data_IF_832729782051
#
_entry.id   IF_832729782051
#
_cell.length_a   1.000
_cell.length_b   1.000
_cell.length_c   1.000
_cell.angle_alpha   90.00
_cell.angle_beta   90.00
_cell.angle_gamma   90.00
#
_symmetry.space_group_name_H-M   'P 1'
#
loop_
_entity.id
_entity.type
_entity.pdbx_description
1 polymer ?
#
# COMPACT_ATOMS: atom_id res chain seq x y z
N UNK A 1 -9.02 -27.72 -9.92
CA UNK A 1 -7.91 -26.78 -9.89
C UNK A 1 -7.55 -26.25 -9.27
N UNK A 2 -6.37 -25.43 -8.79
CA UNK A 2 -5.95 -24.17 -8.01
C UNK A 2 -6.65 -23.13 -8.46
N UNK A 3 -6.72 -21.92 -7.44
CA UNK A 3 -6.98 -20.62 -8.02
C UNK A 3 -6.26 -20.05 -9.35
N UNK A 4 -4.81 -20.40 -9.27
CA UNK A 4 -4.02 -20.03 -9.53
C UNK A 4 -4.35 -20.82 -11.30
N UNK A 5 -4.98 -21.96 -11.41
CA UNK A 5 -4.97 -22.35 -12.68
C UNK A 5 -6.17 -21.89 -13.53
N UNK A 6 -7.39 -21.46 -13.08
CA UNK A 6 -8.14 -20.88 -13.66
C UNK A 6 -8.12 -19.26 -13.74
N UNK A 7 -7.77 -18.68 -12.83
CA UNK A 7 -6.76 -17.14 -13.45
C UNK A 7 -6.03 -17.20 -14.46
N UNK A 8 -4.88 -18.31 -14.72
CA UNK A 8 -4.01 -18.91 -15.98
C UNK A 8 -4.48 -19.02 -16.88
N UNK A 9 -5.53 -19.95 -16.73
CA UNK A 9 -6.53 -20.18 -18.07
C UNK A 9 -7.40 -18.72 -18.65
N UNK A 10 -7.72 -18.42 -17.65
CA UNK A 10 -8.82 -16.90 -18.30
C UNK A 10 -7.81 -15.31 -19.11
N UNK A 11 -6.40 -15.47 -17.79
CA UNK A 11 -5.39 -14.54 -18.95
C UNK A 11 -5.06 -14.72 -19.94
N UNK A 12 -4.39 -16.08 -20.41
CA UNK A 12 -4.18 -16.78 -21.38
C UNK A 12 -5.26 -16.64 -22.48
N UNK A 13 -6.55 -16.63 -22.28
CA UNK A 13 -7.45 -16.14 -23.58
C UNK A 13 -7.26 -14.69 -23.88
N UNK A 14 -7.44 -14.12 -23.09
CA UNK A 14 -7.08 -12.47 -23.29
C UNK A 14 -6.21 -12.02 -23.81
N UNK A 15 -5.13 -12.72 -23.50
CA UNK A 15 -3.72 -12.27 -24.01
C UNK A 15 -3.73 -12.81 -25.13
N UNK A 16 -4.54 -13.90 -25.82
CA UNK A 16 -4.01 -14.41 -27.41
C UNK A 16 -4.92 -13.34 -28.11
N UNK A 17 -5.64 -12.77 -27.68
CA UNK A 17 -6.71 -11.30 -28.42
C UNK A 17 -6.00 -9.70 -28.11
N UNK A 18 -5.22 -9.10 -27.77
CA UNK A 18 -4.94 -8.34 -27.83
C UNK A 18 -2.65 -8.18 -28.36
N UNK A 19 -3.62 -7.69 -29.72
CA UNK A 19 -1.55 -7.42 -30.12
C UNK A 19 -1.49 -6.85 -29.49
N UNK A 20 -0.01 -6.77 -29.29
CA UNK A 20 1.17 -5.44 -28.52
C UNK A 20 1.11 -3.92 -29.50
N UNK A 21 0.27 -3.23 -28.49
CA UNK A 21 -0.05 -2.10 -29.10
C UNK A 21 1.07 -1.01 -29.54
N UNK A 22 0.65 0.08 -30.31
CA UNK A 22 1.93 0.90 -30.15
C UNK A 22 2.35 2.14 -28.88
N UNK A 23 3.77 2.01 -28.42
CA UNK A 23 3.89 2.78 -26.90
C UNK A 23 3.53 4.06 -26.89
N UNK A 24 2.52 4.51 -26.45
CA UNK A 24 2.18 5.68 -25.70
C UNK A 24 3.37 6.42 -25.04
N UNK A 25 3.54 7.74 -25.74
CA UNK A 25 4.16 8.98 -25.46
C UNK A 25 3.64 9.34 -24.03
N UNK A 26 4.29 9.45 -22.94
CA UNK A 26 3.44 10.53 -21.66
C UNK A 26 3.69 11.99 -21.54
N UNK A 27 2.77 12.39 -21.19
CA UNK A 27 2.94 14.27 -21.05
C UNK A 27 3.39 14.59 -19.77
N UNK A 28 3.24 14.04 -18.65
CA UNK A 28 3.46 13.66 -17.37
C UNK A 28 3.32 11.86 -16.52
N UNK A 29 4.58 12.04 -16.00
CA UNK A 29 4.66 10.19 -15.62
C UNK A 29 4.96 10.19 -14.20
N UNK A 30 5.00 11.68 -13.73
CA UNK A 30 5.15 12.14 -12.24
C UNK A 30 4.25 13.29 -12.11
N UNK A 31 2.83 13.18 -11.25
CA UNK A 31 1.80 14.10 -10.79
C UNK A 31 2.27 14.59 -9.14
N UNK A 32 2.40 15.66 -8.60
CA UNK A 32 2.76 16.05 -7.95
C UNK A 32 2.14 17.54 -7.44
N UNK A 33 2.05 18.15 -6.40
CA UNK A 33 2.15 19.52 -5.87
C UNK A 33 3.33 20.44 -5.71
N UNK A 34 3.45 21.42 -6.16
CA UNK A 34 4.43 21.78 -5.95
C UNK A 34 5.24 21.87 -4.17
N UNK A 35 6.33 21.20 -4.21
CA UNK A 35 6.97 21.69 -2.84
C UNK A 35 8.46 20.83 -2.72
N UNK A 36 9.55 21.39 -1.94
CA UNK A 36 10.48 21.21 -2.08
C UNK A 36 10.57 19.74 -1.59
N UNK A 37 9.50 19.06 -1.10
CA UNK A 37 10.10 17.95 -0.66
C UNK A 37 9.17 16.95 -1.86
N UNK A 38 8.25 17.38 -2.23
CA UNK A 38 7.99 16.50 -3.43
C UNK A 38 8.68 16.84 -5.12
N UNK A 39 9.61 17.75 -4.69
CA UNK A 39 10.26 17.81 -6.16
C UNK A 39 12.10 17.43 -5.88
N UNK A 40 12.60 17.16 -4.63
CA UNK A 40 13.26 16.50 -4.61
C UNK A 40 13.16 15.00 -4.75
N UNK A 41 11.68 14.26 -4.12
CA UNK A 41 11.50 13.08 -4.32
C UNK A 41 11.27 13.13 -5.88
N UNK A 42 10.48 13.50 -6.17
CA UNK A 42 10.31 13.48 -7.90
C UNK A 42 11.64 13.32 -8.97
N UNK A 43 12.93 13.97 -8.46
CA UNK A 43 14.11 14.16 -8.92
C UNK A 43 15.02 12.70 -8.49
N UNK A 44 15.20 11.94 -7.17
CA UNK A 44 15.22 10.62 -7.33
C UNK A 44 14.50 9.68 -7.80
N UNK A 45 13.58 9.89 -8.27
CA UNK A 45 12.47 8.71 -9.28
C UNK A 45 12.71 8.95 -10.37
N UNK A 46 12.48 10.12 -11.03
CA UNK A 46 12.69 10.64 -12.63
C UNK A 46 13.25 9.56 -13.51
N UNK A 47 15.00 9.67 -12.76
CA UNK A 47 15.94 8.50 -13.57
C UNK A 47 15.64 7.02 -13.60
N UNK A 48 14.91 6.84 -12.55
CA UNK A 48 14.63 5.45 -12.70
C UNK A 48 12.95 5.26 -13.31
N UNK A 49 12.11 6.15 -13.32
CA UNK A 49 11.30 5.96 -14.44
C UNK A 49 11.60 6.05 -16.20
N UNK A 50 12.45 7.37 -16.50
CA UNK A 50 12.95 7.11 -17.83
C UNK A 50 14.14 6.04 -18.09
N UNK A 51 14.76 4.73 -17.51
CA UNK A 51 15.01 3.87 -17.52
C UNK A 51 13.97 2.50 -17.76
N UNK A 52 12.70 2.66 -16.74
CA UNK A 52 12.08 1.96 -16.81
C UNK A 52 11.78 1.37 -18.39
N UNK A 53 11.88 -0.28 -18.67
CA UNK A 53 11.81 -0.94 -19.63
C UNK A 53 10.75 -2.15 -19.76
N UNK A 54 9.46 -2.13 -20.17
CA UNK A 54 8.36 -3.04 -19.45
C UNK A 54 8.71 -4.11 -20.39
N UNK A 55 9.15 -5.91 -19.96
CA UNK A 55 9.14 -6.60 -20.79
C UNK A 55 8.39 -6.81 -22.23
N UNK A 56 9.34 -6.02 -23.50
CA UNK A 56 8.78 -5.80 -24.71
C UNK A 56 7.62 -7.20 -24.98
N UNK A 57 8.10 -8.83 -24.47
CA UNK A 57 7.11 -9.37 -25.23
C UNK A 57 5.73 -9.80 -24.58
N UNK A 58 5.42 -8.99 -23.32
CA UNK A 58 4.30 -9.16 -22.66
C UNK A 58 3.55 -8.20 -22.90
N UNK A 59 2.24 -8.05 -22.45
CA UNK A 59 1.29 -7.07 -22.31
C UNK A 59 0.27 -7.04 -21.21
N UNK A 60 -0.18 -6.28 -20.56
CA UNK A 60 -1.11 -6.17 -20.02
C UNK A 60 -1.45 -7.57 -19.23
N UNK A 61 -2.20 -8.32 -19.77
CA UNK A 61 -2.89 -9.31 -19.12
C UNK A 61 -2.07 -10.16 -19.36
N UNK A 62 -0.90 -10.54 -19.98
CA UNK A 62 0.47 -11.35 -19.53
C UNK A 62 1.73 -10.99 -18.27
N UNK A 63 1.43 -9.39 -18.33
CA UNK A 63 2.40 -9.41 -16.73
C UNK A 63 1.47 -9.54 -16.08
N UNK A 64 0.24 -9.20 -15.90
CA UNK A 64 -1.12 -9.88 -14.59
C UNK A 64 -0.60 -11.05 -14.09
N UNK A 65 -0.60 -12.13 -15.51
CA UNK A 65 -0.72 -13.30 -15.13
C UNK A 65 0.58 -14.07 -14.49
N UNK A 66 1.88 -13.11 -14.99
CA UNK A 66 3.02 -13.47 -14.57
C UNK A 66 3.25 -13.29 -12.93
N UNK A 67 2.61 -12.22 -12.48
CA UNK A 67 2.86 -12.23 -11.01
C UNK A 67 2.61 -13.18 -10.27
N UNK A 68 1.69 -14.73 -10.81
CA UNK A 68 1.65 -15.86 -10.41
C UNK A 68 2.03 -17.07 -10.42
N UNK A 69 3.14 -16.55 -11.72
CA UNK A 69 3.94 -18.15 -12.03
C UNK A 69 5.43 -17.74 -12.55
N UNK A 70 5.94 -16.32 -12.11
CA UNK A 70 7.22 -15.78 -11.55
C UNK A 70 7.28 -15.69 -10.34
N UNK A 71 8.61 -17.20 -10.08
CA UNK A 71 8.80 -17.28 -8.68
C UNK A 71 9.62 -15.97 -8.06
N UNK A 72 9.27 -16.10 -6.74
CA UNK A 72 9.21 -14.55 -5.50
C UNK A 72 10.69 -15.34 -5.27
N UNK A 73 11.34 -14.57 -4.82
CA UNK A 73 12.69 -14.46 -4.23
C UNK A 73 12.70 -15.42 -3.07
N UNK A 74 14.08 -15.79 -3.01
CA UNK A 74 13.89 -17.02 -1.35
C UNK A 74 14.31 -16.38 0.09
N UNK A 75 12.83 -16.20 0.86
CA UNK A 75 13.02 -15.22 1.91
C UNK A 75 12.63 -16.38 2.77
N UNK A 76 12.87 -16.33 3.93
CA UNK A 76 12.55 -17.23 5.06
C UNK A 76 11.85 -16.19 6.18
N UNK A 77 10.95 -16.73 6.75
CA UNK A 77 9.91 -15.82 7.71
C UNK A 77 10.40 -16.29 8.92
N UNK A 78 10.02 -15.67 9.95
CA UNK A 78 9.98 -15.78 11.54
C UNK A 78 8.45 -15.20 11.86
N UNK A 79 7.20 -16.14 12.27
CA UNK A 79 5.93 -15.89 12.38
C UNK A 79 5.60 -15.23 13.85
N UNK A 80 5.18 -14.09 13.63
CA UNK A 80 4.82 -13.37 15.21
C UNK A 80 3.22 -14.02 15.30
N UNK A 81 2.67 -14.03 15.60
CA UNK A 81 0.84 -14.54 16.12
C UNK A 81 0.33 -13.13 16.94
N UNK A 82 -0.07 -12.32 16.41
CA UNK A 82 -0.81 -11.31 17.06
C UNK A 82 -2.11 -11.19 17.52
N UNK A 83 -2.31 -12.07 18.82
CA UNK A 83 -3.45 -11.65 19.45
C UNK A 83 -3.99 -10.38 19.54
N UNK A 84 -5.97 -10.19 19.03
CA UNK A 84 -5.69 -8.84 18.76
C UNK A 84 -6.83 -8.60 20.22
N UNK A 85 -7.68 -7.23 20.67
CA UNK A 85 -8.60 -7.16 21.61
C UNK A 85 -9.26 -7.42 21.41
N UNK A 86 -10.49 -7.64 20.02
CA UNK A 86 -11.38 -8.08 19.94
C UNK A 86 -11.72 -9.90 19.90
N UNK A 87 -10.53 -10.29 20.56
CA UNK A 87 -10.24 -11.88 20.32
C UNK A 87 -9.87 -12.77 19.45
N UNK A 88 -9.42 -11.68 18.06
CA UNK A 88 -9.07 -12.04 17.39
C UNK A 88 -7.25 -12.42 17.03
N UNK A 89 -7.93 -12.51 15.89
CA UNK A 89 -5.71 -13.06 15.42
C UNK A 89 -5.59 -12.57 14.03
N UNK A 90 -4.20 -12.45 14.00
CA UNK A 90 -3.66 -11.70 12.73
C UNK A 90 -1.91 -12.11 12.74
N UNK A 91 -1.08 -11.93 12.01
CA UNK A 91 0.54 -12.36 12.12
C UNK A 91 1.28 -11.70 11.47
N UNK A 92 2.09 -11.46 12.00
CA UNK A 92 4.01 -10.48 11.51
C UNK A 92 4.26 -11.78 11.06
N UNK A 93 4.72 -11.71 9.48
CA UNK A 93 5.94 -12.34 8.98
C UNK A 93 7.35 -11.52 9.23
N UNK A 94 8.31 -11.68 9.59
CA UNK A 94 10.13 -11.14 9.28
C UNK A 94 10.31 -11.79 8.78
N UNK A 95 11.11 -10.85 7.53
CA UNK A 95 11.68 -11.41 6.93
C UNK A 95 13.15 -11.49 7.40
N UNK A 96 13.59 -12.53 7.27
CA UNK A 96 14.75 -13.07 7.92
C UNK A 96 15.80 -12.94 7.39
N UNK A 97 16.73 -12.09 7.46
CA UNK A 97 18.25 -12.16 6.77
C UNK A 97 18.97 -13.38 6.45
N UNK A 98 19.37 -13.50 5.40
CA UNK A 98 19.96 -14.40 4.83
C UNK A 98 21.12 -14.85 4.95
N UNK A 99 22.13 -15.84 6.10
CA UNK A 99 23.17 -16.43 5.99
C UNK A 99 24.13 -15.56 5.11
N UNK A 100 24.17 -15.53 3.89
CA UNK A 100 24.93 -15.00 2.57
C UNK A 100 24.41 -12.99 2.31
N UNK A 101 23.73 -12.90 3.24
CA UNK A 101 24.10 -11.64 3.36
C UNK A 101 25.21 -10.90 4.23
N UNK A 102 25.92 -9.88 3.57
CA UNK A 102 27.13 -9.75 4.18
C UNK A 102 27.12 -8.69 4.86
N UNK A 103 26.09 -7.88 5.67
CA UNK A 103 25.68 -6.96 6.52
C UNK A 103 24.60 -7.34 7.08
N UNK A 104 25.06 -7.56 8.51
CA UNK A 104 23.93 -7.65 9.80
C UNK A 104 22.85 -6.30 9.82
N UNK A 105 21.31 -6.60 10.25
CA UNK A 105 20.79 -4.85 10.10
C UNK A 105 21.08 -4.36 11.03
N UNK A 106 20.96 -3.14 11.09
CA UNK A 106 21.46 -2.55 12.40
C UNK A 106 20.39 -2.69 13.64
N UNK A 107 19.96 -2.28 14.61
CA UNK A 107 19.32 -2.11 15.74
C UNK A 107 17.92 -1.23 15.57
N UNK A 108 18.41 0.00 14.84
CA UNK A 108 17.68 0.87 14.51
C UNK A 108 17.42 1.45 13.12
N UNK A 109 17.60 0.36 12.34
CA UNK A 109 17.30 0.18 10.86
C UNK A 109 16.06 0.38 11.02
N UNK A 110 15.33 0.60 9.40
CA UNK A 110 14.12 1.26 9.29
C UNK A 110 13.25 0.00 9.24
N UNK A 111 11.89 0.11 9.46
CA UNK A 111 10.66 -0.81 8.83
C UNK A 111 9.97 -0.91 8.31
N UNK A 112 10.29 -1.67 6.91
CA UNK A 112 8.95 -1.66 6.44
C UNK A 112 7.78 -2.77 6.02
N UNK A 113 6.54 -2.47 7.03
CA UNK A 113 5.14 -2.92 7.21
C UNK A 113 4.50 -3.01 5.62
N UNK A 114 4.56 -4.31 5.42
CA UNK A 114 4.32 -4.63 4.26
C UNK A 114 2.37 -5.24 4.31
N UNK A 115 1.70 -4.61 3.50
CA UNK A 115 0.40 -5.18 3.33
C UNK A 115 0.14 -5.66 1.62
N UNK A 116 -0.31 -7.02 1.53
CA UNK A 116 -0.35 -7.85 0.49
C UNK A 116 -2.14 -7.48 -0.11
N UNK A 117 -1.91 -7.71 -1.33
CA UNK A 117 -3.16 -7.69 -1.82
C UNK A 117 -4.24 -8.50 -1.69
N UNK A 118 -5.21 -8.63 -2.59
CA UNK A 118 -6.97 -9.35 -1.69
C UNK A 118 -6.83 -10.79 -1.08
N UNK A 119 -5.97 -11.90 -1.76
CA UNK A 119 -5.94 -13.05 -0.65
C UNK A 119 -4.68 -13.55 -1.16
N UNK A 120 -4.24 -12.79 -0.71
CA UNK A 120 -2.15 -12.84 -0.89
C UNK A 120 -1.81 -13.29 0.24
N UNK A 121 -0.51 -13.50 1.01
CA UNK A 121 0.15 -13.71 1.93
C UNK A 121 1.61 -13.38 2.23
N UNK A 122 2.57 -13.59 3.00
CA UNK A 122 3.91 -12.83 3.20
C UNK A 122 4.48 -13.92 1.53
N UNK A 123 3.91 -15.05 1.57
CA UNK A 123 4.67 -15.96 -0.11
C UNK A 123 4.87 -15.19 -1.39
N UNK A 124 3.99 -14.19 -1.47
CA UNK A 124 3.43 -12.96 -2.51
C UNK A 124 4.63 -12.08 -2.62
N UNK A 125 4.68 -11.44 -1.14
CA UNK A 125 5.77 -10.15 -0.73
C UNK A 125 7.02 -10.57 -0.71
N UNK A 126 7.59 -12.10 -0.83
CA UNK A 126 9.36 -12.29 -0.87
C UNK A 126 10.20 -11.28 -1.68
N UNK A 127 9.82 -10.80 -3.27
CA UNK A 127 10.41 -9.90 -3.67
C UNK A 127 10.72 -9.08 -3.03
N UNK A 128 9.45 -8.06 -2.44
CA UNK A 128 9.89 -6.73 -2.10
C UNK A 128 10.63 -7.12 -0.39
N UNK A 129 10.10 -8.13 -0.23
CA UNK A 129 11.04 -8.19 1.31
C UNK A 129 12.45 -8.17 0.72
N UNK A 130 13.04 -8.75 -0.31
CA UNK A 130 14.32 -9.06 -0.94
C UNK A 130 15.02 -7.82 -1.22
N UNK A 131 14.28 -7.09 -1.76
CA UNK A 131 14.48 -5.50 -1.88
C UNK A 131 14.82 -4.39 -0.76
N UNK A 132 13.65 -4.81 -0.08
CA UNK A 132 14.05 -4.10 1.34
C UNK A 132 14.88 -4.19 2.00
N UNK A 133 15.49 -5.45 1.89
CA UNK A 133 16.79 -6.04 2.97
C UNK A 133 17.84 -5.56 2.04
N UNK A 134 17.86 -5.31 0.96
CA UNK A 134 19.10 -4.99 0.44
C UNK A 134 19.19 -3.18 0.60
N UNK A 135 18.15 -2.83 0.66
CA UNK A 135 17.90 -1.08 1.08
C UNK A 135 18.39 -1.30 2.55
N UNK A 136 18.68 -1.88 3.49
CA UNK A 136 18.64 -1.67 4.62
C UNK A 136 17.48 -1.58 5.62
N UNK A 137 16.48 -2.20 5.12
CA UNK A 137 14.88 -2.04 5.89
C UNK A 137 14.92 -3.30 6.41
N UNK A 138 14.21 -3.57 7.61
CA UNK A 138 13.98 -4.91 7.73
C UNK A 138 12.65 -4.75 7.03
N UNK A 139 12.12 -5.93 6.62
CA UNK A 139 10.79 -6.13 6.31
C UNK A 139 9.63 -6.78 6.96
N UNK A 140 8.51 -6.48 7.08
CA UNK A 140 7.45 -7.11 8.26
C UNK A 140 6.01 -7.39 7.30
N UNK A 141 6.11 -8.18 7.10
CA UNK A 141 4.42 -8.22 6.18
C UNK A 141 3.56 -8.76 6.91
N UNK A 142 2.57 -7.80 7.21
CA UNK A 142 1.06 -7.77 7.78
C UNK A 142 0.12 -8.98 6.94
N UNK A 143 -0.12 -9.76 7.89
CA UNK A 143 -1.35 -10.93 7.01
C UNK A 143 -2.06 -10.56 7.97
N UNK A 144 -3.63 -10.10 7.06
CA UNK A 144 -4.87 -10.00 7.59
C UNK A 144 -5.47 -11.15 8.61
N UNK A 145 -6.45 -11.18 8.90
CA UNK A 145 -7.51 -12.53 9.62
C UNK A 145 -7.51 -13.21 8.67
N UNK A 146 -7.53 -14.70 8.51
CA UNK A 146 -7.40 -15.86 7.87
C UNK A 146 -6.53 -15.76 6.57
N UNK A 147 -5.49 -15.16 6.56
CA UNK A 147 -4.73 -15.64 5.88
C UNK A 147 -2.92 -15.97 6.12
N UNK A 148 -2.17 -16.14 5.63
CA UNK A 148 -0.59 -16.58 5.60
C UNK A 148 -1.16 -17.90 6.54
N UNK A 149 -2.02 -18.84 6.53
CA UNK A 149 -2.11 -19.76 6.79
C UNK A 149 -2.73 -20.21 8.06
N UNK A 150 -3.23 -18.85 8.77
CA UNK A 150 -4.04 -18.78 9.79
C UNK A 150 -5.73 -18.86 9.34
N UNK A 151 -5.90 -19.77 10.88
CA UNK A 151 -7.53 -20.02 10.89
C UNK A 151 -7.99 -18.68 11.43
N UNK A 152 -9.48 -18.17 10.99
CA UNK A 152 -10.17 -16.93 11.87
C UNK A 152 -10.68 -17.26 13.40
N UNK A 153 -10.01 -16.56 14.29
CA UNK A 153 -10.41 -16.98 15.69
C UNK A 153 -11.83 -16.06 16.03
N UNK A 154 -12.11 -15.23 15.57
CA UNK A 154 -13.43 -14.94 15.17
C UNK A 154 -13.71 -14.89 13.80
N UNK A 155 -15.47 -14.83 14.07
CA UNK A 155 -16.15 -14.61 12.52
C UNK A 155 -16.35 -13.09 11.82
N UNK A 156 -14.62 -12.54 11.98
CA UNK A 156 -14.88 -11.51 10.89
C UNK A 156 -13.66 -11.18 9.72
N UNK A 157 -14.10 -11.35 8.60
CA UNK A 157 -13.29 -10.83 7.61
C UNK A 157 -13.46 -9.23 6.95
N UNK A 158 -12.67 -9.14 6.45
CA UNK A 158 -12.57 -7.53 5.65
C UNK A 158 -12.06 -7.72 4.44
N UNK A 159 -12.23 -7.05 3.63
CA UNK A 159 -12.23 -7.52 1.97
C UNK A 159 -10.38 -6.50 1.83
N UNK A 160 -10.35 -5.47 2.04
CA UNK A 160 -8.84 -4.54 2.19
C UNK A 160 -8.30 -4.96 3.54
N UNK A 161 -8.97 -5.22 4.62
CA UNK A 161 -8.31 -5.37 5.85
C UNK A 161 -8.93 -4.68 7.03
N UNK A 162 -8.87 -4.74 7.73
CA UNK A 162 -9.52 -4.05 9.37
C UNK A 162 -8.38 -3.05 9.75
N UNK A 163 -8.76 -1.58 9.37
CA UNK A 163 -7.49 -0.51 10.04
C UNK A 163 -7.14 -1.00 11.57
N UNK A 164 -8.11 -0.97 12.47
CA UNK A 164 -7.98 -1.43 13.69
C UNK A 164 -6.92 -2.55 13.94
N UNK A 165 -6.87 -3.75 13.38
CA UNK A 165 -5.84 -4.94 13.24
C UNK A 165 -5.03 -4.32 12.85
N UNK A 166 -4.21 -3.34 11.96
CA UNK A 166 -3.23 -2.44 11.24
C UNK A 166 -2.90 -1.55 12.90
N UNK A 167 -3.53 -0.89 13.44
CA UNK A 167 -3.56 -0.14 14.62
C UNK A 167 -2.66 -0.66 15.57
N UNK A 168 -3.33 -2.24 15.69
CA UNK A 168 -2.24 -2.85 16.83
C UNK A 168 -1.33 -3.90 16.26
N UNK A 169 -1.37 -4.07 14.88
CA UNK A 169 -0.14 -4.84 14.26
C UNK A 169 1.24 -3.57 14.17
N UNK A 170 0.87 -2.56 13.85
CA UNK A 170 1.95 -1.25 14.09
C UNK A 170 2.60 -0.97 15.25
N UNK A 171 1.20 -0.97 16.44
CA UNK A 171 1.75 -0.47 18.14
C UNK A 171 2.49 -1.85 18.73
N UNK A 172 2.48 -3.03 17.81
CA UNK A 172 3.22 -4.54 18.43
C UNK A 172 4.68 -4.21 17.78
N UNK A 173 4.54 -3.92 16.58
CA UNK A 173 6.06 -3.83 15.88
C UNK A 173 6.98 -2.23 16.56
N UNK A 174 6.30 -1.54 16.74
CA UNK A 174 6.99 -0.38 17.56
C UNK A 174 7.26 -0.64 18.79
N UNK A 175 6.76 -1.66 19.69
CA UNK A 175 7.15 -1.54 21.03
C UNK A 175 8.32 -3.22 21.03
N UNK A 176 8.34 -3.76 20.08
CA UNK A 176 9.11 -5.03 19.40
C UNK A 176 10.61 -4.27 18.90
N UNK A 177 9.99 -3.14 18.19
CA UNK A 177 11.77 -2.07 17.70
C UNK A 177 11.11 -0.37 17.38
N UNK A 178 11.90 -0.49 19.18
CA UNK A 178 11.99 0.97 19.44
C UNK A 178 12.14 2.17 19.09
N UNK A 179 13.54 1.69 18.32
CA UNK A 179 14.65 2.81 17.71
C UNK A 179 13.65 2.88 15.88
N UNK A 180 12.94 2.08 15.53
CA UNK A 180 13.14 2.18 14.27
C UNK A 180 11.92 2.53 13.78
N UNK A 181 12.36 3.50 12.88
CA UNK A 181 11.61 4.22 12.19
C UNK A 181 10.01 3.45 11.67
N UNK A 182 9.29 3.74 11.14
CA UNK A 182 8.60 2.67 10.50
C UNK A 182 7.64 3.38 8.81
N UNK A 183 7.53 2.23 7.99
CA UNK A 183 6.97 3.18 6.82
C UNK A 183 6.28 2.13 6.46
N UNK A 184 5.06 2.57 5.57
CA UNK A 184 3.89 1.73 4.84
C UNK A 184 3.84 1.40 3.38
N UNK A 185 4.11 -0.06 2.82
CA UNK A 185 3.85 -0.60 1.34
C UNK A 185 2.83 -1.18 1.50
N UNK A 186 1.78 -1.34 0.21
CA UNK A 186 0.87 -1.49 0.38
C UNK A 186 0.65 -1.99 -1.15
N UNK A 187 0.00 -3.07 -1.59
CA UNK A 187 -0.05 -3.81 -2.78
C UNK A 187 -1.73 -3.83 -2.99
N UNK A 188 -2.42 -3.41 -4.30
CA UNK A 188 -3.51 -3.64 -4.79
C UNK A 188 -4.80 -3.38 -3.35
N UNK A 189 -5.57 -4.19 -2.94
CA UNK A 189 -6.22 -4.25 -1.45
C UNK A 189 -5.18 -3.92 -0.48
N UNK A 190 -4.43 -4.32 -0.37
CA UNK A 190 -3.02 -3.77 0.81
C UNK A 190 -2.95 -2.25 0.60
N UNK A 191 -2.96 -1.64 -0.36
CA UNK A 191 -2.94 0.00 -0.50
C UNK A 191 -4.16 0.56 0.01
N UNK A 192 -4.98 -0.61 0.06
CA UNK A 192 -6.58 0.52 0.21
C UNK A 192 -6.55 0.65 1.89
N UNK A 193 -6.00 -0.31 2.40
CA UNK A 193 -5.91 -1.07 3.86
C UNK A 193 -4.73 0.20 4.37
N UNK A 194 -3.46 0.34 3.91
CA UNK A 194 -2.19 1.22 4.25
C UNK A 194 -2.87 2.88 4.21
N UNK A 195 -3.94 3.37 3.14
CA UNK A 195 -4.76 4.53 2.55
C UNK A 195 -5.27 4.82 3.48
N UNK A 196 -6.19 3.85 4.44
CA UNK A 196 -7.82 3.57 5.22
C UNK A 196 -6.84 4.04 6.58
N UNK A 197 -5.72 3.10 6.82
CA UNK A 197 -4.77 3.24 7.97
C UNK A 197 -4.35 4.89 8.50
N UNK A 198 -4.04 5.36 7.20
CA UNK A 198 -2.85 7.14 6.95
C UNK A 198 -3.80 8.10 7.11
N UNK A 199 -4.83 7.71 6.40
CA UNK A 199 -6.23 8.66 6.62
C UNK A 199 -7.10 8.64 7.59
N UNK A 200 -7.10 7.40 8.24
CA UNK A 200 -8.14 7.61 9.96
C UNK A 200 -6.92 7.75 11.01
N UNK A 201 -6.13 8.10 11.08
CA UNK A 201 -4.57 8.19 11.99
C UNK A 201 -4.04 9.56 11.85
N UNK A 202 -4.14 10.24 10.70
CA UNK A 202 -3.30 11.35 9.84
C UNK A 202 -2.32 12.02 10.86
N UNK A 203 -2.29 12.38 12.08
CA UNK A 203 -1.22 12.91 12.83
C UNK A 203 -0.61 12.29 14.05
N UNK A 204 -1.45 11.21 14.59
CA UNK A 204 -1.24 10.29 14.88
C UNK A 204 -0.95 8.74 14.18
N UNK A 205 -0.46 8.90 13.19
CA UNK A 205 -0.05 7.88 12.50
C UNK A 205 1.60 7.72 12.93
N UNK A 206 1.78 6.27 13.43
CA UNK A 206 3.20 5.56 13.52
C UNK A 206 4.08 5.81 12.46
N UNK A 207 3.54 5.41 11.18
CA UNK A 207 4.58 5.13 10.00
C UNK A 207 4.81 6.70 9.43
N UNK A 208 5.90 6.70 8.80
CA UNK A 208 6.60 8.16 8.54
C UNK A 208 6.25 8.06 7.01
N UNK A 209 5.55 7.46 6.51
CA UNK A 209 5.10 7.58 4.79
C UNK A 209 4.12 5.93 4.63
N UNK A 210 3.71 6.67 3.63
CA UNK A 210 3.50 5.34 2.71
C UNK A 210 3.44 5.03 1.38
N UNK A 211 3.96 4.00 0.40
CA UNK A 211 3.97 3.79 -1.08
C UNK A 211 2.31 2.76 -0.99
N UNK A 212 1.57 3.36 -2.08
CA UNK A 212 0.57 2.31 -2.41
C UNK A 212 1.08 2.07 -4.16
N UNK A 213 1.26 0.89 -4.14
CA UNK A 213 0.80 0.17 -5.65
C UNK A 213 -0.29 -0.40 -5.90
N UNK A 214 -0.81 -0.05 -7.27
CA UNK A 214 -1.69 -0.36 -7.82
C UNK A 214 -2.88 -0.73 -7.23
N UNK A 215 -3.44 0.69 -6.32
CA UNK A 215 -4.02 0.87 -5.39
C UNK A 215 -5.80 1.25 -5.92
N UNK A 216 -6.69 0.74 -5.53
CA UNK A 216 -8.12 0.58 -5.94
C UNK A 216 -8.91 2.32 -5.20
N UNK A 217 -8.95 2.98 -5.81
CA UNK A 217 -8.61 4.64 -5.26
C UNK A 217 -10.45 4.34 -4.93
N UNK A 218 -11.34 4.13 -5.80
CA UNK A 218 -12.69 3.92 -5.23
C UNK A 218 -13.13 2.57 -5.44
N UNK A 219 -13.59 1.80 -4.46
CA UNK A 219 -14.01 0.56 -4.46
C UNK A 219 -15.05 0.18 -4.98
N UNK A 220 -16.26 1.51 -4.51
CA UNK A 220 -17.45 0.82 -4.54
C UNK A 220 -17.87 1.84 -6.15
N UNK A 221 -16.82 2.31 -6.90
CA UNK A 221 -17.15 2.82 -8.71
C UNK A 221 -16.87 1.25 -9.43
N UNK A 222 -15.63 1.21 -8.81
CA UNK A 222 -14.70 -0.22 -9.03
C UNK A 222 -15.90 -1.60 -9.85
N UNK A 223 -16.17 -2.13 -8.45
CA UNK A 223 -16.95 -3.22 -8.11
C UNK A 223 -18.39 -2.72 -8.03
N UNK A 224 -19.15 -1.91 -8.15
CA UNK A 224 -20.33 -2.11 -7.84
C UNK A 224 -21.04 -1.32 -9.51
N UNK A 225 -20.46 -0.37 -9.92
CA UNK A 225 -20.59 0.64 -11.14
C UNK A 225 -20.26 0.25 -12.62
N UNK A 226 -19.13 -1.18 -12.54
CA UNK A 226 -18.60 -1.63 -13.34
C UNK A 226 -17.70 -0.87 -14.27
N UNK A 227 -16.33 -0.72 -13.46
CA UNK A 227 -15.51 0.62 -14.13
C UNK A 227 -14.52 -1.13 -13.64
N UNK A 228 -14.40 -1.89 -13.48
CA UNK A 228 -14.11 -2.88 -13.57
C UNK A 228 -13.94 -3.69 -14.91
N UNK A 229 -13.07 -4.49 -15.59
CA UNK A 229 -12.92 -5.67 -16.55
C UNK A 229 -13.73 -6.78 -16.35
N UNK A 230 -14.73 -7.18 -16.77
CA UNK A 230 -15.89 -8.16 -16.50
C UNK A 230 -15.07 -9.75 -15.83
N UNK A 231 -14.00 -9.84 -16.82
CA UNK A 231 -13.21 -11.16 -16.71
C UNK A 231 -12.53 -10.96 -15.30
N UNK A 232 -11.87 -10.12 -15.01
CA UNK A 232 -11.10 -9.70 -13.95
C UNK A 232 -11.83 -9.83 -12.49
N UNK A 233 -13.02 -9.06 -12.65
CA UNK A 233 -14.43 -9.24 -11.75
C UNK A 233 -14.65 -10.51 -11.29
N UNK A 234 -14.88 -11.48 -12.28
CA UNK A 234 -15.12 -12.57 -12.37
C UNK A 234 -14.11 -13.75 -11.31
N UNK A 235 -12.68 -13.85 -11.92
CA UNK A 235 -11.69 -14.26 -11.48
C UNK A 235 -11.32 -13.76 -10.17
N UNK A 236 -11.55 -12.75 -10.17
CA UNK A 236 -11.48 -12.20 -8.49
C UNK A 236 -12.04 -12.57 -7.23
N UNK A 237 -13.43 -12.83 -8.23
CA UNK A 237 -14.43 -13.50 -7.18
C UNK A 237 -14.57 -15.12 -6.83
N UNK A 238 -13.69 -15.70 -8.04
CA UNK A 238 -13.57 -16.91 -7.57
C UNK A 238 -12.47 -16.79 -6.69
N UNK A 239 -11.53 -16.14 -6.65
CA UNK A 239 -10.66 -16.19 -5.46
C UNK A 239 -11.16 -15.76 -4.20
N UNK A 240 -12.04 -15.03 -4.05
CA UNK A 240 -12.65 -14.92 -2.75
C UNK A 240 -13.75 -15.89 -2.70
N UNK A 241 -14.43 -16.33 -3.03
CA UNK A 241 -14.92 -17.86 -2.85
C UNK A 241 -14.12 -18.45 -2.63
N UNK A 242 -12.78 -18.68 -2.73
CA UNK A 242 -11.70 -19.70 -2.75
C UNK A 242 -11.54 -19.87 -1.27
N UNK A 243 -10.86 -18.39 -0.77
CA UNK A 243 -10.84 -17.70 0.72
C UNK A 243 -11.95 -18.58 1.73
N UNK A 244 -12.79 -17.52 1.28
CA UNK A 244 -14.49 -18.20 1.71
C UNK A 244 -14.45 -19.45 2.28
N UNK A 245 -14.71 -20.33 1.35
CA UNK A 245 -14.12 -22.09 1.38
C UNK A 245 -12.91 -22.53 3.08
N UNK A 246 -12.09 -21.96 3.06
CA UNK A 246 -10.82 -21.79 3.70
C UNK A 246 -11.70 -22.02 5.09
N UNK A 247 -12.63 -20.90 5.34
CA UNK A 247 -12.80 -20.24 7.08
C UNK A 247 -14.49 -20.60 6.72
N UNK A 248 -15.24 -21.49 6.24
CA UNK A 248 -16.61 -22.10 6.07
C UNK A 248 -17.48 -21.89 7.57
N UNK A 249 -15.76 -22.87 8.25
CA UNK A 249 -16.78 -23.05 9.42
C UNK A 249 -16.88 -22.16 10.58
N UNK A 250 -15.81 -21.21 10.21
CA UNK A 250 -15.77 -20.19 11.67
C UNK A 250 -16.94 -19.01 11.13
N UNK A 251 -17.38 -18.96 9.72
CA UNK A 251 -18.38 -18.44 9.17
C UNK A 251 -19.61 -18.63 8.76
N UNK A 252 -20.21 -19.74 9.29
CA UNK A 252 -21.42 -20.58 8.70
C UNK A 252 -22.25 -19.81 9.48
N UNK A 253 -21.95 -19.15 10.87
CA UNK A 253 -23.30 -18.28 11.59
C UNK A 253 -23.39 -16.74 10.95
N UNK A 254 -22.34 -16.52 10.30
CA UNK A 254 -22.34 -15.17 9.80
C UNK A 254 -22.73 -14.53 8.71
N UNK A 255 -22.15 -16.12 7.69
CA UNK A 255 -22.52 -15.95 6.31
C UNK A 255 -23.44 -17.06 5.61
N UNK A 256 -24.21 -16.70 5.09
CA UNK A 256 -24.88 -18.44 4.17
C UNK A 256 -23.92 -18.49 3.24
N UNK A 257 -23.26 -18.91 3.33
CA UNK A 257 -22.13 -19.43 2.60
C UNK A 257 -22.49 -20.20 1.23
N UNK A 258 -23.99 -21.10 1.30
CA UNK A 258 -24.28 -21.52 0.08
C UNK A 258 -24.52 -20.12 -1.09
N UNK A 259 -25.31 -18.91 -0.71
CA UNK A 259 -25.79 -18.08 -1.49
C UNK A 259 -24.31 -17.12 -2.17
N UNK A 260 -23.03 -17.40 -1.04
CA UNK A 260 -21.98 -16.42 -1.25
C UNK A 260 -21.03 -16.88 -1.92
N UNK A 261 -21.14 -18.45 -2.35
CA UNK A 261 -20.92 -19.02 -3.68
C UNK A 261 -21.28 -19.03 -4.84
N UNK A 262 -22.55 -18.66 -4.72
CA UNK A 262 -23.63 -17.98 -5.98
C UNK A 262 -23.14 -17.06 -6.79
N UNK A 263 -22.55 -15.79 -6.17
CA UNK A 263 -21.56 -14.76 -6.58
C UNK A 263 -20.94 -14.53 -7.86
N UNK A 264 -21.44 -13.90 -9.01
CA UNK A 264 -20.57 -14.17 -10.16
C UNK A 264 -19.79 -12.68 -10.11
N UNK A 265 -20.05 -12.07 -9.62
CA UNK A 265 -19.07 -10.86 -9.34
C UNK A 265 -18.53 -10.22 -8.02
N UNK A 266 -17.81 -9.26 -7.51
CA UNK A 266 -17.23 -9.25 -6.35
C UNK A 266 -18.47 -8.50 -5.88
N UNK A 267 -19.11 -7.64 -6.64
CA UNK A 267 -20.49 -7.06 -6.04
C UNK A 267 -21.36 -8.00 -5.24
N UNK A 268 -21.99 -8.84 -6.11
CA UNK A 268 -22.47 -10.15 -5.49
C UNK A 268 -22.09 -10.66 -4.36
N UNK A 269 -20.76 -10.85 -4.32
CA UNK A 269 -19.56 -11.34 -3.29
C UNK A 269 -19.90 -10.75 -2.04
N UNK A 270 -19.61 -9.19 -2.53
CA UNK A 270 -19.65 -8.20 -0.90
C UNK A 270 -21.18 -8.07 -0.50
N UNK A 271 -22.13 -8.22 -1.11
CA UNK A 271 -23.48 -8.18 -1.02
C UNK A 271 -24.01 -9.38 0.04
N UNK A 272 -23.63 -10.37 -0.37
CA UNK A 272 -23.78 -11.68 0.48
C UNK A 272 -22.67 -12.05 1.42
N UNK A 273 -21.56 -11.85 1.43
CA UNK A 273 -20.43 -12.06 2.98
C UNK A 273 -20.26 -10.70 3.66
N UNK A 274 -19.37 -9.66 3.13
CA UNK A 274 -18.64 -8.38 3.96
C UNK A 274 -19.91 -7.56 4.57
N UNK A 275 -20.72 -7.23 3.49
CA UNK A 275 -21.95 -6.40 3.72
C UNK A 275 -22.87 -6.77 4.96
N UNK A 276 -22.92 -8.11 4.87
CA UNK A 276 -24.18 -9.13 5.75
C UNK A 276 -23.12 -8.78 7.22
N UNK A 277 -21.79 -9.66 7.18
CA UNK A 277 -21.17 -9.83 7.96
C UNK A 277 -21.02 -8.73 8.91
N UNK A 278 -21.12 -7.34 8.64
CA UNK A 278 -21.21 -6.24 9.21
C UNK A 278 -22.45 -5.37 9.24
N UNK A 279 -23.54 -6.67 9.02
CA UNK A 279 -24.44 -5.54 9.76
C UNK A 279 -25.41 -4.47 9.06
N UNK A 280 -24.81 -4.29 7.77
CA UNK A 280 -25.22 -3.14 6.26
C UNK A 280 -26.63 -3.73 6.08
N UNK A 281 -27.38 -2.99 5.65
CA UNK A 281 -29.13 -3.35 4.48
C UNK A 281 -28.07 -3.30 3.00
N UNK A 282 -27.51 -2.52 2.99
CA UNK A 282 -26.95 -2.25 1.24
C UNK A 282 -25.79 -1.81 1.36
N UNK A 283 -25.35 -1.61 0.26
CA UNK A 283 -23.66 -2.06 -0.56
C UNK A 283 -23.38 -0.21 0.03
N UNK A 284 -23.90 0.87 -0.41
CA UNK A 284 -23.47 1.97 -0.82
C UNK A 284 -23.89 2.56 0.96
N UNK A 285 -23.99 1.39 1.90
CA UNK A 285 -23.71 2.29 3.38
C UNK A 285 -22.26 1.91 3.80
N UNK A 286 -22.37 0.11 3.23
CA UNK A 286 -21.26 -0.79 3.41
C UNK A 286 -20.36 -0.12 2.96
N UNK A 287 -19.80 0.47 1.51
CA UNK A 287 -18.90 1.33 1.06
C UNK A 287 -18.48 2.59 1.80
N UNK A 288 -19.28 3.33 2.08
CA UNK A 288 -19.26 4.77 2.42
C UNK A 288 -17.98 4.61 3.38
N UNK A 289 -18.04 3.75 4.49
CA UNK A 289 -17.08 3.27 5.54
C UNK A 289 -16.06 2.60 5.18
N UNK A 290 -16.07 1.75 3.98
CA UNK A 290 -15.15 0.93 4.07
C UNK A 290 -14.30 1.26 2.54
N UNK A 291 -14.73 2.43 1.69
CA UNK A 291 -13.85 2.71 0.57
C UNK A 291 -12.51 3.13 0.95
N UNK A 292 -11.41 2.67 0.40
CA UNK A 292 -9.66 3.27 0.17
C UNK A 292 -9.81 4.25 0.72
N UNK A 293 -10.00 5.44 -0.19
CA UNK A 293 -9.72 6.53 0.21
C UNK A 293 -10.69 7.77 0.36
N UNK A 294 -11.70 7.20 1.68
CA UNK A 294 -12.46 8.02 2.51
C UNK A 294 -12.02 8.61 3.44
N UNK A 295 -10.81 8.86 3.82
CA UNK A 295 -10.14 9.57 4.91
C UNK A 295 -9.14 10.52 4.44
N UNK A 296 -8.60 10.28 2.72
CA UNK A 296 -7.34 10.54 2.15
C UNK A 296 -7.13 12.31 2.58
N UNK A 297 -8.11 13.14 2.73
CA UNK A 297 -8.21 14.58 3.13
C UNK A 297 -7.42 14.86 4.53
N UNK A 298 -7.54 13.41 5.13
CA UNK A 298 -6.53 13.96 6.28
C UNK A 298 -5.24 13.40 6.47
N UNK A 299 -4.49 12.97 5.66
CA UNK A 299 -2.97 12.62 5.36
C UNK A 299 -2.03 13.48 5.72
N UNK A 300 -1.43 13.13 5.88
CA UNK A 300 -0.04 14.40 7.11
C UNK A 300 1.30 14.07 6.82
N UNK A 301 0.82 12.54 6.08
CA UNK A 301 2.46 12.20 6.06
C UNK A 301 2.50 11.66 4.35
N UNK A 302 3.94 12.04 4.22
CA UNK A 302 4.18 11.37 2.01
C UNK A 302 3.77 10.42 1.88
N UNK A 303 3.25 10.19 0.96
CA UNK A 303 2.74 9.13 0.20
C UNK A 303 3.12 9.43 -1.04
N UNK A 304 3.10 7.72 -1.64
CA UNK A 304 3.50 7.37 -3.47
C UNK A 304 2.38 6.90 -3.42
N UNK A 305 2.00 7.23 -4.67
CA UNK A 305 1.15 6.02 -5.88
C UNK A 305 1.45 5.96 -6.78
N UNK A 306 1.65 5.01 -6.88
CA UNK A 306 2.38 3.76 -8.30
C UNK A 306 1.62 3.22 -9.15
N UNK A 307 0.98 3.66 -10.77
CA UNK A 307 -0.07 2.80 -11.23
C UNK A 307 0.60 3.01 -12.53
N UNK A 308 -0.13 1.61 -12.95
CA UNK A 308 0.19 1.47 -14.76
C UNK A 308 -1.00 2.13 -15.45
N UNK A 309 -1.03 2.47 -16.47
CA UNK A 309 -2.18 3.31 -17.06
C UNK A 309 -2.78 1.99 -17.94
N UNK A 310 -2.17 0.30 -17.84
CA UNK A 310 -2.41 -0.62 -18.56
C UNK A 310 -3.05 -1.83 -17.62
N UNK A 311 -2.96 -1.30 -16.38
CA UNK A 311 -3.70 -1.93 -15.32
C UNK A 311 -5.10 -2.02 -15.98
N UNK A 312 -5.27 -3.59 -15.79
CA UNK A 312 -7.12 -3.90 -16.49
C UNK A 312 -7.58 -4.06 -14.98
N UNK A 313 -7.18 -4.19 -13.32
CA UNK A 313 -8.05 -4.32 -12.57
C UNK A 313 -8.24 -2.98 -12.09
N UNK A 314 -7.45 -1.99 -11.55
CA UNK A 314 -7.44 -0.96 -11.12
C UNK A 314 -7.24 0.09 -12.62
N UNK A 315 -8.24 0.82 -13.34
CA UNK A 315 -8.55 1.18 -14.63
C UNK A 315 -7.65 2.43 -14.40
N UNK A 316 -6.91 2.80 -15.49
CA UNK A 316 -6.32 4.43 -15.30
C UNK A 316 -7.74 5.57 -15.27
N UNK A 317 -8.91 5.52 -15.76
CA UNK A 317 -9.80 6.34 -15.30
C UNK A 317 -10.52 6.52 -13.64
N UNK A 318 -9.89 5.68 -13.02
CA UNK A 318 -10.34 5.59 -11.42
C UNK A 318 -8.96 6.33 -10.58
N UNK A 319 -8.01 6.59 -11.27
CA UNK A 319 -7.32 7.49 -11.34
C UNK A 319 -7.43 9.10 -10.57
N UNK A 320 -7.67 9.58 -9.34
CA UNK A 320 -8.04 10.58 -9.14
C UNK A 320 -6.82 11.55 -9.41
N UNK A 321 -6.13 11.93 -10.29
CA UNK A 321 -5.41 12.49 -10.45
C UNK A 321 -5.08 14.53 -9.69
N UNK A 322 -6.33 14.77 -9.35
CA UNK A 322 -6.64 15.92 -8.82
C UNK A 322 -6.13 15.78 -7.42
N UNK A 323 -6.39 15.12 -6.31
CA UNK A 323 -5.78 14.51 -5.02
C UNK A 323 -4.13 15.01 -5.14
N UNK A 324 -3.25 14.74 -6.69
CA UNK A 324 -2.08 15.06 -6.24
C UNK A 324 -1.28 16.10 -6.94
N UNK A 325 -2.25 16.46 -7.94
CA UNK A 325 -1.50 17.27 -8.82
C UNK A 325 -1.31 19.00 -7.41
N UNK A 326 -2.13 19.21 -6.41
CA UNK A 326 -2.08 20.45 -5.59
C UNK A 326 -1.69 19.79 -4.02
N UNK A 327 -1.20 18.56 -3.54
CA UNK A 327 -0.76 18.34 -2.58
C UNK A 327 0.28 18.56 -2.36
N UNK A 328 0.89 18.97 -0.96
CA UNK A 328 2.54 19.11 -1.12
C UNK A 328 3.19 18.29 -0.37
N UNK A 329 2.80 16.72 -0.24
CA UNK A 329 3.58 15.64 0.75
C UNK A 329 2.57 14.05 -0.48
N UNK A 330 1.50 14.41 -1.41
CA UNK A 330 1.23 12.95 -1.81
C UNK A 330 1.70 13.28 -3.45
N UNK A 331 2.08 12.21 -3.88
CA UNK A 331 2.53 12.08 -5.51
C UNK A 331 1.89 10.27 -6.03
N UNK A 332 1.74 10.97 -7.28
CA UNK A 332 1.51 9.98 -8.41
C UNK A 332 2.34 9.66 -9.17
N UNK A 333 3.14 8.83 -9.48
CA UNK A 333 3.91 8.08 -10.73
C UNK A 333 2.99 7.28 -11.34
N UNK A 334 3.27 7.61 -12.43
CA UNK A 334 2.38 6.45 -13.51
C UNK A 334 3.48 5.90 -14.42
N UNK A 335 3.23 4.89 -15.21
CA UNK A 335 4.20 4.01 -16.12
C UNK A 335 3.07 3.79 -17.29
N UNK A 336 3.14 4.23 -18.65
CA UNK A 336 2.79 3.43 -19.86
C UNK A 336 1.93 1.90 -19.63
N UNK A 337 2.75 0.95 -19.17
CA UNK A 337 3.03 -0.56 -19.29
C UNK A 337 3.42 -1.21 -17.75
N UNK A 338 3.12 -1.68 -17.28
CA UNK A 338 3.32 -2.45 -15.80
C UNK A 338 2.00 -3.37 -15.27
N UNK A 339 0.76 -3.66 -15.89
CA UNK A 339 -0.17 -4.21 -15.05
C UNK A 339 -0.49 -3.87 -13.78
N UNK A 340 -1.81 -4.89 -13.46
CA UNK A 340 -1.43 -4.25 -12.10
C UNK A 340 -0.49 -5.84 -11.18
N UNK A 341 -0.19 -4.61 -10.35
CA UNK A 341 1.06 -5.22 -9.65
C UNK A 341 2.13 -5.55 -10.03
N UNK A 342 2.60 -6.37 -11.43
CA UNK A 342 3.30 -6.55 -11.82
C UNK A 342 4.80 -5.76 -11.87
N UNK A 343 4.88 -4.83 -12.94
CA UNK A 343 5.70 -4.14 -13.35
C UNK A 343 7.26 -4.31 -13.21
N UNK A 344 7.14 -5.37 -14.41
CA UNK A 344 8.19 -6.48 -15.00
C UNK A 344 8.93 -5.58 -15.75
N UNK A 345 10.00 -5.75 -15.65
CA UNK A 345 11.22 -5.17 -16.78
C UNK A 345 12.47 -6.77 -16.86
N UNK A 346 12.95 -6.31 -17.76
CA UNK A 346 13.95 -7.01 -17.93
C UNK A 346 13.80 -8.34 -19.60
N UNK A 347 14.17 -8.99 -19.84
CA UNK A 347 13.87 -10.12 -20.70
C UNK A 347 13.54 -11.13 -20.25
N UNK A 348 14.27 -11.31 -19.37
CA UNK A 348 13.84 -13.23 -18.86
C UNK A 348 14.17 -13.37 -17.76
N UNK A 349 15.28 -12.40 -16.88
CA UNK A 349 14.99 -12.59 -15.70
C UNK A 349 14.05 -11.56 -15.15
N UNK A 350 12.79 -11.68 -14.62
CA UNK A 350 11.96 -10.58 -14.61
C UNK A 350 12.13 -10.50 -12.82
N UNK A 351 11.79 -8.80 -12.87
CA UNK A 351 12.04 -7.90 -11.41
C UNK A 351 11.01 -7.25 -11.72
N UNK A 352 10.50 -6.67 -10.64
CA UNK A 352 9.49 -5.99 -10.47
C UNK A 352 9.91 -4.56 -10.04
N UNK A 353 9.89 -3.64 -11.37
CA UNK A 353 10.24 -2.15 -10.92
C UNK A 353 9.73 -1.36 -9.70
N UNK A 354 8.79 -1.74 -9.48
CA UNK A 354 7.85 -1.12 -8.72
C UNK A 354 8.24 -1.56 -7.00
N UNK A 355 8.67 -2.43 -6.66
CA UNK A 355 9.56 -2.47 -5.59
C UNK A 355 10.68 -1.92 -5.22
N UNK A 356 12.07 -1.93 -6.65
CA UNK A 356 12.75 -0.98 -6.56
C UNK A 356 12.24 0.61 -6.20
N UNK A 357 10.98 1.36 -7.26
CA UNK A 357 10.79 2.51 -7.03
C UNK A 357 10.33 2.90 -5.61
N UNK A 358 9.40 1.77 -5.08
CA UNK A 358 9.19 2.33 -3.71
C UNK A 358 9.91 1.86 -2.61
N UNK A 359 11.03 1.38 -2.38
CA UNK A 359 12.62 1.36 -1.84
C UNK A 359 13.08 2.58 -1.73
N UNK A 360 13.36 2.96 -3.35
CA UNK A 360 14.20 4.25 -3.50
C UNK A 360 13.44 5.64 -2.94
N UNK A 361 12.01 5.64 -3.16
CA UNK A 361 11.31 6.73 -2.71
C UNK A 361 11.16 6.74 -1.08
N UNK A 362 11.27 5.71 -0.43
CA UNK A 362 11.15 5.78 1.01
C UNK A 362 13.10 6.09 1.54
N UNK A 363 13.94 5.85 0.41
CA UNK A 363 15.23 6.41 0.91
C UNK A 363 15.77 8.11 0.60
N UNK A 364 15.26 8.20 -0.35
CA UNK A 364 15.33 9.66 -0.97
C UNK A 364 14.25 10.67 -0.10
N UNK A 365 12.91 9.98 0.76
CA UNK A 365 12.65 10.77 1.87
C UNK A 365 13.23 10.53 3.03
N UNK A 366 14.33 9.35 3.65
CA UNK A 366 14.87 9.57 4.83
C UNK A 366 16.11 10.33 4.54
N UNK A 367 16.68 10.32 3.34
CA UNK A 367 17.86 11.43 2.88
C UNK A 367 17.83 12.41 3.19
N UNK A 368 16.03 13.27 2.68
CA UNK A 368 15.93 14.64 2.56
C UNK A 368 15.03 15.12 3.55
N UNK A 369 14.67 14.32 5.04
CA UNK A 369 14.40 14.18 6.31
C UNK A 369 16.20 14.30 7.46
N UNK A 370 17.35 13.40 6.93
CA UNK A 370 18.34 13.78 7.53
C UNK A 370 18.90 15.31 7.19
N UNK A 371 18.75 15.66 6.29
CA UNK A 371 19.90 16.83 5.59
C UNK A 371 18.83 17.81 6.37
N UNK A 372 17.58 17.76 6.46
CA UNK A 372 16.82 19.24 7.41
C UNK A 372 16.92 18.75 8.56
N UNK A 373 17.57 17.66 9.39
CA UNK A 373 17.91 17.80 10.94
C UNK A 373 19.52 18.11 11.31
N UNK A 374 20.04 18.43 9.95
CA UNK A 374 21.47 18.49 10.39
C UNK A 374 21.95 20.13 9.57
N UNK A 375 20.66 20.57 9.36
CA UNK A 375 21.26 22.18 9.40
C UNK A 375 21.52 22.93 10.20
N UNK A 376 22.60 23.98 11.17
CA UNK A 376 22.19 24.95 12.10
C UNK A 376 20.87 25.68 11.94
N UNK A 377 20.48 25.69 13.55
CA UNK A 377 19.49 26.99 13.56
C UNK A 377 19.80 28.27 13.05
N UNK A 378 19.24 28.86 12.74
CA UNK A 378 19.14 30.20 11.90
C UNK A 378 19.36 31.01 12.93
N UNK A 379 20.44 31.86 12.67
CA UNK A 379 21.21 32.71 13.86
C UNK A 379 19.88 33.56 15.05
N UNK A 380 19.47 33.52 15.91
CA UNK A 380 18.79 34.30 16.94
C UNK A 380 19.35 35.53 16.83
N UNK A 381 18.26 36.82 16.08
CA UNK A 381 18.91 37.89 16.13
C UNK A 381 19.17 38.55 17.52
N UNK A 382 20.39 38.49 18.15
CA UNK A 382 20.39 39.27 19.00
C UNK A 382 20.28 40.70 19.17
N UNK A 383 18.93 40.95 19.69
CA UNK A 383 18.85 42.44 19.89
C UNK A 383 19.82 43.19 20.97
N UNK A 384 20.35 43.89 20.44
CA UNK A 384 21.31 44.69 20.92
C UNK A 384 21.02 45.67 21.65
N UNK A 385 20.55 45.91 22.85
CA UNK A 385 20.29 46.67 24.08
C UNK A 385 21.70 47.50 24.00
N UNK A 386 21.35 48.54 23.36
CA UNK A 386 22.05 49.66 23.44
C UNK A 386 21.56 50.81 24.72
N UNK A 387 22.42 51.00 25.56
CA UNK A 387 22.62 51.96 26.80
C UNK A 387 22.27 52.98 26.01
N UNK A 388 21.16 53.97 26.51
CA UNK A 388 20.83 55.21 26.60
C UNK A 388 20.52 55.70 27.51
N UNK A 389 21.32 56.65 28.64
CA UNK A 389 21.06 57.02 29.35
C UNK A 389 20.21 58.56 29.37
N UNK A 390 19.01 58.49 29.76
CA UNK A 390 18.79 60.02 30.23
C UNK A 390 17.74 60.14 31.60
N UNK A 391 18.15 61.04 32.59
CA UNK A 391 17.84 61.24 33.37
C UNK A 391 16.37 61.64 33.85
N UNK A 392 15.66 61.77 34.33
CA UNK A 392 14.66 62.69 35.69
C UNK A 392 13.30 63.55 35.19
N UNK A 393 12.65 62.65 35.69
CA UNK A 393 11.40 63.41 36.66
C UNK A 393 10.07 62.26 37.00
N UNK A 394 9.97 62.38 38.37
CA UNK A 394 9.43 63.27 38.83
C UNK A 394 7.90 62.72 38.55
N UNK A 395 6.83 61.73 39.51
CA UNK A 395 5.62 62.47 40.15
C UNK A 395 4.48 61.31 40.35
N UNK A 396 3.86 61.03 41.55
CA UNK A 396 2.63 60.68 41.77
C UNK A 396 1.33 59.67 41.60
N UNK A 397 1.73 58.54 42.12
CA UNK A 397 0.80 58.12 43.12
C UNK A 397 -0.11 57.47 42.40
N UNK A 398 -1.11 56.43 42.76
CA UNK A 398 -2.20 56.19 43.24
C UNK A 398 -3.21 55.19 42.27
N UNK A 399 -3.84 54.42 42.42
CA UNK A 399 -4.72 53.64 42.69
C UNK A 399 -5.67 53.63 41.44
N UNK A 400 -5.81 52.36 40.56
CA UNK A 400 -6.76 51.35 41.15
C UNK A 400 -6.78 50.08 40.59
#
# INVERSE_FOLDING_TARGET
MTAAAALVSGCMLLAAKTAVGPRVAMTKRIVAGNSELNGFLASGLQPMLDRYTPTWWTNSHVQCMLTFVVPQSRIQYKRDVLPLRDGGQASLDWALENSDSTQKLREDAPIAVIMHGLVGCSDSMRSLCAEALEHGYRPVVFNKRGHGGMKLATPKLQEFGCVQDLIEAIAHVEKAYPLSQLYGIGFSAGSGLLCSYLGETGDQSRLLAGVLISPGYNAFDLFCHGMINPVYDFLMTITLKKFLLRHQKELKDVVDIPKALRATSIREFDEHVYMKMHGYTDLESYWKVNNPMRAIENLKMPLLCINALDDPVCTKETIPYDKFEDNPTAMLLTTGEGSHCAFFEGHLNLKSWSNEAAMTYLDRLREYRSASTSSPPAPTASTDLRAGSSSSNVCLQQQK
#
